data_IF_206005535940
#
_entry.id   IF_206005535940
#
_cell.length_a   1.000
_cell.length_b   1.000
_cell.length_c   1.000
_cell.angle_alpha   90.00
_cell.angle_beta   90.00
_cell.angle_gamma   90.00
#
_symmetry.space_group_name_H-M   'P 1'
#
loop_
_entity.id
_entity.type
_entity.pdbx_description
1 polymer ?
#
# COMPACT_ATOMS: atom_id res chain seq x y z
N UNK A 1 7.33 23.20 -9.88
CA UNK A 1 7.10 21.96 -8.53
C UNK A 1 7.40 21.13 -9.06
N UNK A 2 8.28 20.31 -8.20
CA UNK A 2 8.73 18.61 -8.72
C UNK A 2 7.59 18.09 -8.91
N UNK A 3 7.16 16.53 -9.45
CA UNK A 3 6.80 15.52 -10.04
C UNK A 3 7.04 15.01 -8.25
N UNK A 4 5.70 14.27 -7.42
CA UNK A 4 5.60 13.47 -6.36
C UNK A 4 5.10 12.11 -6.75
N UNK A 5 6.34 11.10 -6.32
CA UNK A 5 5.71 9.52 -6.89
C UNK A 5 6.00 8.62 -5.61
N UNK A 6 4.50 8.46 -5.19
CA UNK A 6 4.25 7.49 -3.79
C UNK A 6 3.98 6.02 -4.39
N UNK A 7 5.63 5.07 -3.42
CA UNK A 7 5.03 3.86 -4.49
C UNK A 7 5.32 3.20 -2.46
N UNK A 8 3.98 2.37 -2.83
CA UNK A 8 3.71 1.70 -1.58
C UNK A 8 3.31 -0.41 -2.09
N UNK A 9 3.90 -0.39 -1.10
CA UNK A 9 4.56 -2.28 -1.03
C UNK A 9 2.88 -3.14 -0.71
N UNK A 10 2.33 -3.77 -0.77
CA UNK A 10 1.43 -4.74 0.35
C UNK A 10 2.22 -6.11 0.72
N UNK A 11 2.40 -5.91 2.03
CA UNK A 11 3.12 -7.50 2.50
C UNK A 11 4.14 -7.65 2.37
N UNK A 12 4.97 -6.47 1.54
CA UNK A 12 6.64 -6.90 1.97
C UNK A 12 7.16 -6.52 2.55
N UNK A 13 8.50 -7.56 3.16
CA UNK A 13 9.05 -7.59 4.45
C UNK A 13 9.88 -6.98 3.99
N UNK A 14 10.54 -6.29 5.50
CA UNK A 14 12.00 -5.82 4.98
C UNK A 14 13.12 -6.30 5.11
N UNK A 15 13.04 -7.82 5.80
CA UNK A 15 14.26 -8.49 5.08
C UNK A 15 14.16 -9.11 3.81
N UNK A 16 13.32 -9.00 2.75
CA UNK A 16 13.29 -9.04 1.44
C UNK A 16 14.31 -8.17 0.48
N UNK A 17 14.32 -6.85 1.08
CA UNK A 17 15.03 -6.00 0.52
C UNK A 17 16.22 -6.56 0.41
N UNK A 18 17.33 -6.53 -0.57
CA UNK A 18 18.43 -6.96 -0.53
C UNK A 18 18.46 -8.74 -0.33
N UNK A 19 19.55 -8.65 0.39
CA UNK A 19 20.29 -10.32 1.01
C UNK A 19 20.08 -10.30 2.18
N UNK A 20 18.90 -9.94 2.89
CA UNK A 20 19.10 -9.75 4.14
C UNK A 20 18.03 -11.49 4.75
N UNK A 21 17.31 -11.31 4.08
CA UNK A 21 16.30 -12.85 4.10
C UNK A 21 17.28 -13.92 4.54
N UNK A 22 16.98 -15.01 4.99
CA UNK A 22 17.46 -16.64 4.75
C UNK A 22 17.56 -17.14 3.47
N UNK A 23 16.32 -16.74 2.32
CA UNK A 23 15.60 -17.12 1.56
C UNK A 23 16.14 -15.30 0.77
N UNK A 24 17.00 -14.96 -0.40
CA UNK A 24 17.18 -13.39 -0.75
C UNK A 24 15.83 -13.78 -1.85
N UNK A 25 14.95 -12.91 -1.89
CA UNK A 25 14.76 -12.61 -3.56
C UNK A 25 15.52 -10.80 -4.17
N UNK A 26 15.50 -11.37 -5.16
CA UNK A 26 15.82 -10.42 -6.41
C UNK A 26 15.28 -9.21 -6.14
N UNK A 27 15.48 -8.42 -6.02
CA UNK A 27 14.85 -6.68 -6.05
C UNK A 27 16.43 -6.20 -6.57
N UNK A 28 16.64 -5.87 -8.41
CA UNK A 28 17.67 -5.23 -8.73
C UNK A 28 17.28 -3.90 -8.79
N UNK A 29 15.86 -3.35 -9.36
CA UNK A 29 15.66 -1.87 -9.19
C UNK A 29 15.67 -1.15 -8.06
N UNK A 30 14.98 -1.69 -6.95
CA UNK A 30 14.74 -1.43 -5.55
C UNK A 30 16.38 -1.11 -5.09
N UNK A 31 17.38 -2.24 -5.14
CA UNK A 31 18.62 -2.10 -4.99
C UNK A 31 19.59 -1.14 -5.54
N UNK A 32 19.45 -0.94 -6.57
CA UNK A 32 20.14 0.43 -7.99
C UNK A 32 19.22 1.57 -7.40
N UNK A 33 17.92 1.86 -7.39
CA UNK A 33 17.73 3.14 -6.77
C UNK A 33 18.15 3.46 -4.91
N UNK A 34 17.94 2.33 -4.17
CA UNK A 34 18.39 2.47 -2.95
C UNK A 34 19.65 3.13 -2.81
N UNK A 35 20.91 2.16 -3.40
CA UNK A 35 22.60 2.77 -3.73
C UNK A 35 22.70 3.71 -4.79
N UNK A 36 21.72 4.25 -5.53
CA UNK A 36 22.03 5.52 -6.28
C UNK A 36 21.51 6.62 -6.21
N UNK A 37 20.46 6.62 -5.24
CA UNK A 37 19.30 8.05 -5.61
C UNK A 37 18.43 8.19 -4.34
N UNK A 38 18.15 7.56 -3.54
CA UNK A 38 18.18 7.15 -2.41
C UNK A 38 18.23 7.85 -1.29
N UNK A 39 18.20 8.58 0.44
CA UNK A 39 18.22 8.07 1.54
C UNK A 39 17.20 7.30 2.28
N UNK A 40 18.45 5.83 2.46
CA UNK A 40 17.09 5.13 3.28
C UNK A 40 17.11 5.41 4.51
N UNK A 41 15.91 5.09 5.17
CA UNK A 41 15.36 5.54 6.34
C UNK A 41 15.60 3.43 7.35
N UNK A 42 15.87 3.34 8.19
CA UNK A 42 16.39 2.58 9.09
C UNK A 42 15.08 2.76 10.17
N UNK A 43 14.77 1.21 10.56
CA UNK A 43 13.78 1.22 11.98
C UNK A 43 13.10 2.15 11.56
N UNK A 44 12.01 2.20 10.38
CA UNK A 44 10.71 2.85 10.29
C UNK A 44 10.03 1.77 10.16
N UNK A 45 9.18 2.01 11.68
CA UNK A 45 7.87 1.21 11.42
C UNK A 45 6.67 1.70 10.96
N UNK A 46 5.54 0.51 10.90
CA UNK A 46 4.10 1.25 10.58
C UNK A 46 3.56 1.28 11.84
N UNK A 47 2.91 2.46 11.74
CA UNK A 47 1.44 2.51 12.55
C UNK A 47 0.28 1.84 13.12
N UNK A 48 -0.65 1.24 12.11
CA UNK A 48 -1.98 0.89 12.45
C UNK A 48 -1.96 -0.45 11.01
N UNK A 49 -1.99 -1.35 12.02
CA UNK A 49 -1.84 -2.67 10.80
C UNK A 49 -3.42 -3.57 11.00
N UNK A 50 -4.14 -4.38 9.60
CA UNK A 50 -3.46 -4.33 8.33
C UNK A 50 -3.52 -3.50 7.12
N UNK A 51 -3.31 -3.10 6.02
CA UNK A 51 -3.59 -2.57 5.04
C UNK A 51 -3.78 -1.61 5.25
N UNK A 52 -5.44 -1.46 5.24
CA UNK A 52 -6.44 -0.37 5.25
C UNK A 52 -6.31 0.61 6.51
N UNK A 53 -6.22 0.18 7.60
CA UNK A 53 -5.49 0.91 9.00
C UNK A 53 -4.54 2.03 8.68
N UNK A 54 -3.61 0.91 7.81
CA UNK A 54 -1.99 1.73 7.39
C UNK A 54 -1.62 2.91 6.34
N UNK A 55 -2.75 2.75 5.28
CA UNK A 55 -3.08 3.26 4.41
C UNK A 55 -3.87 4.27 4.83
N UNK A 56 -4.78 4.55 5.55
CA UNK A 56 -5.43 5.77 6.41
C UNK A 56 -4.50 6.25 6.95
N UNK A 57 -3.33 5.77 8.06
CA UNK A 57 -2.64 6.71 9.29
C UNK A 57 -1.89 6.95 8.10
N UNK A 58 -1.40 6.88 6.60
CA UNK A 58 -0.77 7.54 5.67
C UNK A 58 -1.53 8.77 5.14
N UNK A 59 -2.29 8.27 4.89
CA UNK A 59 -3.34 9.30 3.82
C UNK A 59 -4.00 10.10 4.49
N UNK A 60 -3.80 10.54 5.73
CA UNK A 60 -4.43 10.79 6.72
C UNK A 60 -3.50 11.69 7.53
N UNK A 61 -2.44 10.91 7.64
CA UNK A 61 -1.25 11.99 8.27
C UNK A 61 -1.43 11.50 9.58
N UNK A 62 -2.35 10.72 10.17
CA UNK A 62 -2.85 10.70 11.86
C UNK A 62 -2.82 9.07 11.96
N UNK A 63 -2.33 8.64 13.25
CA UNK A 63 -2.26 7.16 13.50
C UNK A 63 -3.48 7.25 14.48
N UNK A 64 -4.06 5.74 13.93
CA UNK A 64 -5.61 5.48 13.62
C UNK A 64 -5.95 4.16 15.04
N UNK A 65 -4.41 3.77 15.83
CA UNK A 65 -4.54 2.68 16.19
C UNK A 65 -4.76 3.63 17.98
N UNK A 66 -5.31 3.25 18.79
CA UNK A 66 -6.56 1.82 18.89
C UNK A 66 -8.00 2.48 18.50
N UNK A 67 -8.15 3.82 17.71
CA UNK A 67 -9.34 4.65 17.62
C UNK A 67 -10.20 4.10 16.43
N UNK A 68 -9.53 3.42 15.36
CA UNK A 68 -10.55 2.83 14.26
C UNK A 68 -9.82 1.12 13.56
N UNK A 69 -10.02 0.65 13.15
CA UNK A 69 -10.03 -0.64 12.56
C UNK A 69 -10.04 -0.55 11.11
N UNK A 70 -10.88 -1.53 10.39
CA UNK A 70 -10.51 -1.70 8.99
C UNK A 70 -12.12 -0.93 8.46
N UNK A 71 -11.95 0.34 8.24
CA UNK A 71 -13.05 1.18 7.70
C UNK A 71 -13.12 2.27 6.47
N UNK A 72 -13.92 2.86 6.04
CA UNK A 72 -13.91 3.59 4.84
C UNK A 72 -13.08 4.90 5.45
N UNK A 73 -12.23 5.60 4.56
CA UNK A 73 -11.14 6.69 4.77
C UNK A 73 -11.99 7.90 5.78
N UNK A 74 -12.86 8.49 5.05
CA UNK A 74 -13.77 9.53 5.34
C UNK A 74 -14.31 9.16 6.85
N UNK A 75 -14.49 7.82 7.26
CA UNK A 75 -14.99 7.77 8.53
C UNK A 75 -14.34 8.39 9.18
N UNK A 76 -12.66 7.80 9.54
CA UNK A 76 -11.29 8.10 10.11
C UNK A 76 -10.75 9.73 10.51
N UNK A 77 -11.46 10.14 9.00
CA UNK A 77 -11.26 11.75 9.53
C UNK A 77 -11.38 12.67 8.27
N UNK A 78 -11.37 14.12 8.45
CA UNK A 78 -11.78 15.07 7.10
C UNK A 78 -10.12 15.23 6.21
N UNK A 79 -8.85 14.35 6.48
CA UNK A 79 -7.78 14.77 6.10
C UNK A 79 -7.35 13.57 4.92
N UNK A 80 -7.05 14.10 3.92
CA UNK A 80 -6.55 12.70 2.57
C UNK A 80 -5.36 13.83 2.06
N UNK A 81 -4.65 12.94 1.75
CA UNK A 81 -2.87 13.66 1.56
C UNK A 81 -3.87 14.34 -0.32
N UNK A 82 -4.17 13.46 -0.67
CA UNK A 82 -4.88 13.79 -2.08
C UNK A 82 -5.10 15.21 -2.62
N UNK A 83 -6.28 15.51 -1.34
CA UNK A 83 -6.71 16.51 -1.63
C UNK A 83 -5.98 17.55 -0.84
N UNK A 84 -5.34 17.96 0.09
CA UNK A 84 -4.18 18.33 0.43
C UNK A 84 -3.20 18.98 -0.19
N UNK A 85 -2.39 17.74 -1.47
CA UNK A 85 -1.45 18.48 -2.47
C UNK A 85 -2.81 19.11 -3.75
N UNK A 86 -3.75 18.73 -3.89
CA UNK A 86 -4.39 19.10 -4.78
C UNK A 86 -4.82 20.67 -4.77
N UNK A 87 -4.64 21.34 -3.32
CA UNK A 87 -5.06 22.45 -3.14
C UNK A 87 -3.62 23.61 -3.36
N UNK A 88 -2.86 22.62 -3.43
CA UNK A 88 -1.64 23.26 -3.86
C UNK A 88 -1.32 23.39 -5.41
N UNK A 89 -1.91 22.90 -5.67
CA UNK A 89 -1.83 22.78 -7.28
C UNK A 89 -1.34 21.96 -8.37
N UNK A 90 -1.62 20.55 -7.12
CA UNK A 90 -1.04 19.46 -8.04
C UNK A 90 -2.18 18.70 -8.67
N UNK A 91 -2.27 18.56 -9.88
CA UNK A 91 -3.02 16.93 -10.38
C UNK A 91 -2.70 15.41 -9.56
N UNK A 92 -3.93 14.92 -9.04
CA UNK A 92 -3.31 13.72 -8.23
C UNK A 92 -4.01 12.58 -8.56
N UNK A 93 -3.33 11.16 -8.59
CA UNK A 93 -3.74 9.91 -8.98
C UNK A 93 -3.51 8.76 -8.13
N UNK A 94 -4.45 7.87 -8.15
CA UNK A 94 -4.58 6.65 -7.41
C UNK A 94 -4.69 5.77 -8.69
N UNK A 95 -3.30 4.74 -8.64
CA UNK A 95 -3.36 3.69 -8.86
C UNK A 95 -3.12 2.42 -8.29
N UNK A 96 -4.09 1.70 -8.04
CA UNK A 96 -3.52 0.50 -7.07
C UNK A 96 -4.02 -1.05 -7.36
N UNK A 97 -3.30 -2.07 -7.03
CA UNK A 97 -3.82 -3.11 -7.64
C UNK A 97 -4.22 -3.96 -6.30
N UNK A 98 -4.10 -3.12 -5.09
CA UNK A 98 -5.36 -3.98 -3.61
C UNK A 98 -6.80 -3.45 -3.78
N UNK A 99 -7.38 -3.93 -4.10
CA UNK A 99 -8.73 -4.21 -4.48
C UNK A 99 -9.81 -2.85 -2.83
N UNK A 100 -9.38 -3.57 -1.98
CA UNK A 100 -9.66 -2.50 -0.12
C UNK A 100 -10.01 -1.04 -0.50
N UNK A 101 -8.82 -0.76 -1.05
CA UNK A 101 -8.63 1.47 -1.72
C UNK A 101 -10.16 1.26 -1.65
N UNK A 102 -10.29 0.94 -3.04
CA UNK A 102 -11.67 1.28 -3.43
C UNK A 102 -13.20 1.56 -2.95
N UNK A 103 -13.27 -0.41 -2.31
CA UNK A 103 -14.17 -0.57 -1.05
C UNK A 103 -14.40 0.34 0.20
N UNK A 104 -12.59 1.28 0.75
CA UNK A 104 -12.75 1.24 1.44
C UNK A 104 -12.63 3.39 1.16
N UNK A 105 -13.06 3.62 -0.03
CA UNK A 105 -13.66 4.93 -0.33
C UNK A 105 -11.97 6.09 -0.77
N UNK A 106 -11.15 5.39 -0.90
CA UNK A 106 -9.89 6.12 -1.22
C UNK A 106 -9.59 7.04 -2.11
N UNK A 107 -10.60 6.29 -3.18
CA UNK A 107 -10.66 7.11 -4.62
C UNK A 107 -11.24 8.45 -4.78
N UNK A 108 -12.06 8.74 -3.46
CA UNK A 108 -12.62 9.92 -4.03
C UNK A 108 -12.17 11.49 -3.78
N UNK A 109 -11.09 11.61 -3.41
CA UNK A 109 -10.17 12.92 -3.17
C UNK A 109 -9.15 13.16 -4.10
N UNK A 110 -8.94 11.90 -4.84
CA UNK A 110 -7.80 11.80 -6.18
C UNK A 110 -8.95 12.43 -7.22
N UNK A 111 -7.96 13.50 -8.06
CA UNK A 111 -8.64 13.39 -9.47
C UNK A 111 -8.66 12.46 -10.49
N UNK A 112 -7.84 11.67 -10.60
CA UNK A 112 -8.02 10.73 -11.40
C UNK A 112 -7.51 9.02 -9.99
N UNK A 113 -8.46 7.89 -10.71
CA UNK A 113 -8.10 6.65 -10.13
C UNK A 113 -8.48 5.35 -11.01
N UNK A 114 -7.67 4.86 -10.70
CA UNK A 114 -7.71 3.18 -11.39
C UNK A 114 -6.85 2.30 -10.81
N UNK A 115 -7.96 1.07 -10.34
CA UNK A 115 -7.28 -0.11 -9.92
C UNK A 115 -7.39 -0.96 -11.20
N UNK A 116 -6.20 -2.01 -10.76
CA UNK A 116 -5.57 -2.84 -11.73
C UNK A 116 -6.10 -4.17 -10.87
N UNK A 117 -6.04 -5.09 -11.16
CA UNK A 117 -6.88 -6.40 -10.71
C UNK A 117 -6.03 -7.30 -10.03
N UNK A 118 -4.47 -7.17 -10.31
CA UNK A 118 -3.67 -7.10 -9.47
C UNK A 118 -3.62 -8.90 -9.31
N UNK A 119 -2.48 -8.95 -8.50
CA UNK A 119 -1.88 -10.70 -7.64
C UNK A 119 -2.88 -10.52 -6.49
N UNK A 120 -3.55 -10.37 -6.27
CA UNK A 120 -4.67 -11.03 -5.39
C UNK A 120 -5.71 -11.63 -5.38
N UNK A 121 -6.39 -11.35 -6.53
CA UNK A 121 -7.60 -12.23 -7.02
C UNK A 121 -7.17 -12.85 -8.72
N UNK A 122 -6.12 -12.41 -9.60
CA UNK A 122 -5.87 -12.91 -10.26
C UNK A 122 -4.79 -14.00 -10.90
N UNK A 123 -5.59 -14.96 -11.11
CA UNK A 123 -4.27 -16.32 -11.23
C UNK A 123 -3.66 -16.24 -11.91
N UNK A 124 -3.71 -15.32 -13.26
CA UNK A 124 -2.90 -15.56 -14.94
C UNK A 124 -1.71 -14.40 -14.31
N UNK A 125 -1.43 -13.75 -13.43
CA UNK A 125 -0.42 -12.35 -12.67
C UNK A 125 -0.07 -13.43 -11.81
N UNK A 126 -0.37 -14.38 -11.32
CA UNK A 126 0.64 -14.77 -9.98
C UNK A 126 1.74 -15.72 -11.25
N UNK A 127 3.22 -15.01 -10.60
CA UNK A 127 4.49 -15.38 -11.28
C UNK A 127 4.94 -17.46 -11.52
N UNK A 128 3.72 -18.17 -10.91
CA UNK A 128 3.86 -19.29 -11.20
C UNK A 128 2.65 -20.37 -11.57
N UNK A 129 1.76 -19.62 -11.90
CA UNK A 129 0.73 -19.83 -12.26
C UNK A 129 -0.09 -21.18 -11.66
N UNK A 130 0.68 -21.25 -10.33
CA UNK A 130 0.43 -22.68 -9.23
C UNK A 130 -1.49 -22.32 -9.07
N UNK A 131 -1.91 -23.74 -8.87
CA UNK A 131 -3.10 -23.82 -8.34
C UNK A 131 -3.53 -22.55 -7.30
N UNK A 132 -4.56 -22.31 -7.23
CA UNK A 132 -4.78 -21.06 -5.83
C UNK A 132 -4.89 -22.56 -4.91
N UNK A 133 -4.23 -22.48 -4.14
CA UNK A 133 -5.02 -23.53 -2.65
C UNK A 133 -5.19 -22.83 -1.79
N UNK A 134 -6.52 -23.40 -1.51
CA UNK A 134 -7.11 -22.19 -0.21
C UNK A 134 -6.83 -22.83 1.03
N UNK A 135 -5.45 -22.24 1.59
CA UNK A 135 -5.17 -22.27 2.74
C UNK A 135 -5.33 -21.76 4.29
N UNK A 136 -6.14 -20.68 3.43
CA UNK A 136 -6.57 -19.79 4.75
C UNK A 136 -7.73 -20.75 5.76
N UNK A 137 -7.12 -20.51 7.12
CA UNK A 137 -7.76 -21.30 8.40
C UNK A 137 -9.02 -20.66 8.22
N UNK A 138 -10.20 -21.23 8.76
CA UNK A 138 -11.31 -20.98 8.83
C UNK A 138 -11.23 -19.31 9.64
N UNK A 139 -10.89 -19.70 10.99
CA UNK A 139 -10.43 -18.44 11.58
C UNK A 139 -10.02 -16.91 11.83
N UNK A 140 -9.48 -17.38 10.38
CA UNK A 140 -8.98 -15.94 9.12
C UNK A 140 -9.85 -15.80 8.28
N UNK A 141 -10.74 -16.78 7.73
CA UNK A 141 -11.67 -16.27 6.78
C UNK A 141 -13.33 -15.39 7.11
N UNK A 142 -12.98 -14.24 7.19
CA UNK A 142 -14.07 -13.43 7.64
C UNK A 142 -15.25 -13.28 6.75
N UNK A 143 -15.95 -14.26 7.02
CA UNK A 143 -17.22 -14.69 6.90
C UNK A 143 -17.65 -14.35 8.46
#
# INVERSE_FOLDING_TARGET
MKNIVVIITDTFRYDNLRNLAERPIRTPELDKFADERATSVEKFYMGSFPTIPHRTDFATGVLGWPHYGWQPIDVSGPNHIAKLIGQSGYATQLIVDCPHLFNSRFQHDFDAAFQHRGQEGDKPLLHLNDPIKTVTPTRKTRT
#
